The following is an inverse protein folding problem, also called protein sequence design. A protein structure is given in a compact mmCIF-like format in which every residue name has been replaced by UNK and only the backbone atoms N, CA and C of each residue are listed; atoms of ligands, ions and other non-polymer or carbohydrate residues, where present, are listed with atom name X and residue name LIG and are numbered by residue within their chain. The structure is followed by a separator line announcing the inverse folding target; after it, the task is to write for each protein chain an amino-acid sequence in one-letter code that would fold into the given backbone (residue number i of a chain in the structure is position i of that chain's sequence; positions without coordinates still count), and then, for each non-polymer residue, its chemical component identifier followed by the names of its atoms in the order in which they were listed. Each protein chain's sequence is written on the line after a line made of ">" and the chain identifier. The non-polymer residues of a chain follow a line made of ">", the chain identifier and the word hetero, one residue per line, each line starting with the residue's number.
data_IF_053253812513
#
_entry.id   IF_053253812513
#
_cell.length_a   1.000
_cell.length_b   1.000
_cell.length_c   1.000
_cell.angle_alpha   90.00
_cell.angle_beta   90.00
_cell.angle_gamma   90.00
#
_symmetry.space_group_name_H-M   'P 1'
#
loop_
_entity.id
_entity.type
_entity.pdbx_description
1 polymer ?
#
# COMPACT_ATOMS: atom_id res chain seq x y z
N UNK A 1 3.60 -5.96 16.15
CA UNK A 1 5.36 -6.54 16.30
C UNK A 1 5.90 -4.67 15.89
N UNK A 2 7.61 -5.11 16.34
CA UNK A 2 8.32 -4.14 16.25
C UNK A 2 9.42 -4.23 15.64
N UNK A 3 10.00 -4.07 14.46
CA UNK A 3 11.27 -4.08 14.09
C UNK A 3 12.37 -2.83 14.33
N UNK A 4 13.62 -2.87 14.64
CA UNK A 4 14.45 -2.15 14.77
C UNK A 4 15.05 -1.57 13.82
N UNK A 5 15.29 -2.24 12.57
CA UNK A 5 15.92 -1.69 11.30
C UNK A 5 15.56 -2.93 9.92
N UNK A 6 15.55 -2.27 8.96
CA UNK A 6 14.99 -2.56 8.12
C UNK A 6 16.29 -2.92 6.78
N UNK A 7 15.42 -4.37 6.30
CA UNK A 7 16.62 -4.97 5.30
C UNK A 7 16.44 -5.04 4.14
N UNK A 8 16.99 -4.73 3.27
CA UNK A 8 16.61 -4.43 1.47
C UNK A 8 17.63 -5.45 1.42
N UNK A 9 17.11 -6.23 -0.26
CA UNK A 9 18.40 -7.13 -1.56
C UNK A 9 17.68 -6.98 -2.33
N UNK A 10 18.76 -6.24 -3.04
CA UNK A 10 18.77 -5.82 -4.59
C UNK A 10 19.38 -6.81 -5.58
N UNK A 11 19.96 -7.72 -4.95
CA UNK A 11 20.85 -8.89 -5.38
C UNK A 11 20.34 -9.24 -7.15
N UNK A 12 21.18 -9.69 -7.98
CA UNK A 12 20.64 -10.02 -8.98
C UNK A 12 20.92 -8.76 -9.77
N UNK A 13 20.99 -7.50 -9.65
CA UNK A 13 20.80 -6.13 -10.35
C UNK A 13 22.20 -5.51 -10.25
N UNK A 14 22.94 -4.97 -11.40
CA UNK A 14 23.53 -4.21 -11.39
C UNK A 14 25.06 -4.65 -10.80
N UNK A 15 25.63 -6.05 -10.67
CA UNK A 15 26.46 -6.88 -10.27
C UNK A 15 26.53 -6.83 -8.73
N UNK A 16 25.43 -7.06 -8.22
CA UNK A 16 24.96 -7.06 -6.98
C UNK A 16 24.70 -8.27 -6.56
N UNK A 17 25.64 -8.81 -5.82
CA UNK A 17 25.35 -10.34 -5.14
C UNK A 17 23.79 -10.78 -4.62
N UNK A 18 23.69 -12.26 -4.86
CA UNK A 18 21.96 -12.31 -4.51
C UNK A 18 21.60 -11.94 -3.01
N UNK A 19 23.04 -12.56 -2.32
CA UNK A 19 22.62 -12.68 -1.36
C UNK A 19 23.41 -10.91 0.21
N UNK A 20 23.65 -10.36 -0.80
CA UNK A 20 23.79 -9.16 -0.56
C UNK A 20 22.73 -8.24 0.29
N UNK A 21 22.81 -8.31 1.41
CA UNK A 21 21.91 -8.00 2.60
C UNK A 21 22.26 -5.73 2.53
N UNK A 22 21.44 -4.82 2.34
CA UNK A 22 21.56 -3.61 2.85
C UNK A 22 20.32 -3.42 4.10
N UNK A 23 21.45 -3.29 5.03
CA UNK A 23 20.34 -3.17 6.26
C UNK A 23 20.77 -1.31 6.49
N UNK A 24 19.38 -0.96 6.53
CA UNK A 24 19.03 0.60 7.07
C UNK A 24 18.43 0.61 8.66
N UNK A 25 19.12 1.99 9.08
CA UNK A 25 18.48 1.95 10.35
C UNK A 25 18.01 3.09 10.69
N UNK A 26 16.55 2.19 10.09
CA UNK A 26 15.23 2.48 10.29
C UNK A 26 14.34 1.74 11.19
N UNK A 27 13.56 1.64 11.86
CA UNK A 27 12.45 0.79 12.44
C UNK A 27 10.97 1.09 11.73
N UNK A 28 10.56 -0.24 11.80
CA UNK A 28 8.97 -0.31 11.41
C UNK A 28 8.11 -0.97 12.37
N UNK A 29 6.72 -0.67 12.66
CA UNK A 29 5.75 -0.74 13.12
C UNK A 29 5.10 -1.41 12.82
N UNK A 30 4.07 -2.87 13.26
CA UNK A 30 2.57 -3.06 12.95
C UNK A 30 2.20 -2.33 13.76
N UNK A 31 0.87 -1.59 12.99
CA UNK A 31 0.07 -0.61 13.50
C UNK A 31 -1.49 -1.79 14.17
N UNK A 32 -2.20 -1.53 15.01
CA UNK A 32 -3.38 -1.50 15.16
C UNK A 32 -4.33 -0.80 14.73
N UNK A 33 -4.91 -0.50 13.46
CA UNK A 33 -5.51 -0.33 12.84
C UNK A 33 -6.94 0.47 13.66
N UNK A 34 -7.59 -0.30 14.45
CA UNK A 34 -8.64 0.19 15.31
C UNK A 34 -8.13 0.53 16.01
N UNK A 35 -7.28 0.52 17.44
CA UNK A 35 -6.41 1.27 18.21
C UNK A 35 -5.78 2.66 18.24
N UNK A 36 -5.50 2.57 16.90
CA UNK A 36 -4.53 3.97 16.28
C UNK A 36 -5.96 4.93 15.86
N UNK A 37 -6.65 4.45 15.20
CA UNK A 37 -7.83 5.72 14.74
C UNK A 37 -8.79 6.21 16.42
N UNK A 38 -8.88 5.09 17.17
CA UNK A 38 -9.25 5.34 19.03
C UNK A 38 -8.44 6.51 19.14
N UNK A 39 -7.43 6.27 19.53
CA UNK A 39 -5.92 7.05 19.53
C UNK A 39 -6.56 8.19 19.43
N UNK A 40 -6.12 8.51 17.91
CA UNK A 40 -6.92 9.42 16.99
C UNK A 40 -7.74 10.55 17.47
N UNK A 41 -9.17 9.54 17.88
CA UNK A 41 -10.21 10.07 18.08
C UNK A 41 -10.35 10.88 19.49
N UNK A 42 -9.78 10.02 20.30
CA UNK A 42 -9.39 10.56 21.75
C UNK A 42 -8.52 11.77 21.67
N UNK A 43 -7.11 12.17 20.68
CA UNK A 43 -7.11 13.29 20.93
C UNK A 43 -8.00 14.19 20.26
N UNK A 44 -8.84 14.27 19.40
CA UNK A 44 -9.16 15.12 18.60
C UNK A 44 -10.34 15.53 20.19
N UNK A 45 -11.22 14.58 20.98
CA UNK A 45 -12.12 15.02 22.11
C UNK A 45 -11.18 15.73 23.13
N UNK A 46 -10.23 15.48 23.49
CA UNK A 46 -9.11 16.20 24.31
C UNK A 46 -8.50 17.46 24.16
N UNK A 47 -8.42 17.73 22.78
CA UNK A 47 -8.31 19.16 21.77
C UNK A 47 -9.21 20.14 22.04
N UNK A 48 -10.54 20.15 22.61
CA UNK A 48 -11.01 21.00 22.78
C UNK A 48 -12.08 21.73 21.83
N UNK A 49 -12.66 22.64 21.79
CA UNK A 49 -13.62 23.90 20.36
C UNK A 49 -12.66 23.84 19.47
N UNK A 50 -11.56 23.18 18.76
CA UNK A 50 -10.73 23.42 18.08
C UNK A 50 -11.54 22.38 16.85
N UNK A 51 -11.80 21.37 17.17
CA UNK A 51 -12.78 20.33 15.94
C UNK A 51 -14.16 19.76 16.45
N UNK A 52 -14.66 20.06 15.63
CA UNK A 52 -16.15 19.80 15.86
C UNK A 52 -16.56 18.33 14.65
N UNK A 53 -16.92 17.29 15.17
CA UNK A 53 -17.08 16.19 14.88
C UNK A 53 -18.60 15.85 14.17
N UNK A 54 -19.07 15.93 12.76
CA UNK A 54 -20.26 16.00 12.57
C UNK A 54 -20.55 14.16 12.16
N UNK A 55 -21.84 13.48 12.76
CA UNK A 55 -22.03 12.45 12.08
C UNK A 55 -22.70 12.27 11.24
N UNK A 56 -22.81 12.99 10.26
CA UNK A 56 -23.58 13.23 9.07
C UNK A 56 -22.56 12.70 7.21
N UNK A 57 -23.35 12.47 6.95
CA UNK A 57 -22.63 12.28 5.45
C UNK A 57 -22.57 13.79 4.50
N UNK A 58 -21.89 13.43 3.92
CA UNK A 58 -22.24 14.72 2.42
C UNK A 58 -22.36 13.90 1.39
N UNK A 59 -23.53 14.13 1.19
CA UNK A 59 -24.43 13.33 -0.64
C UNK A 59 -23.91 14.29 -1.13
N UNK A 60 -22.84 14.31 -2.21
CA UNK A 60 -22.02 15.09 -2.82
C UNK A 60 -21.16 14.22 -4.00
N UNK A 61 -21.23 14.66 -5.00
CA UNK A 61 -20.97 13.59 -6.26
C UNK A 61 -19.83 15.19 -7.82
N UNK A 62 -18.31 14.74 -7.68
CA UNK A 62 -18.26 15.48 -9.19
C UNK A 62 -18.80 15.39 -10.22
N UNK A 63 -18.97 16.46 -10.85
CA UNK A 63 -19.42 16.69 -12.24
C UNK A 63 -18.78 16.99 -13.28
N UNK A 64 -17.95 17.97 -13.04
CA UNK A 64 -16.74 17.94 -13.66
C UNK A 64 -15.07 18.18 -12.79
N UNK A 65 -14.09 18.78 -13.53
CA UNK A 65 -13.17 18.97 -12.21
C UNK A 65 -13.27 20.43 -11.52
N UNK A 66 -13.39 20.42 -10.28
CA UNK A 66 -13.77 21.49 -9.21
C UNK A 66 -15.13 21.95 -9.20
N UNK A 67 -16.00 20.96 -10.03
CA UNK A 67 -17.63 21.17 -10.36
C UNK A 67 -18.35 19.67 -9.06
N UNK A 68 -19.14 19.92 -8.32
CA UNK A 68 -19.70 19.33 -7.93
C UNK A 68 -21.70 19.46 -7.86
N UNK A 69 -22.24 18.51 -7.15
CA UNK A 69 -23.50 18.70 -7.47
C UNK A 69 -24.15 19.37 -6.43
N UNK A 70 -25.60 19.68 -6.00
CA UNK A 70 -26.00 20.90 -5.25
C UNK A 70 -25.51 21.07 -4.41
N UNK A 71 -25.17 19.54 -2.91
CA UNK A 71 -24.44 19.35 -1.64
C UNK A 71 -22.75 19.66 -1.59
N UNK A 72 -22.07 20.40 -2.69
CA UNK A 72 -20.89 21.20 -2.27
C UNK A 72 -20.92 22.19 -3.45
N UNK A 73 -21.08 23.68 -3.19
CA UNK A 73 -21.15 23.84 -3.98
C UNK A 73 -19.83 25.70 -3.79
N UNK A 74 -19.07 25.47 -4.46
CA UNK A 74 -17.81 26.43 -4.14
C UNK A 74 -17.85 27.97 -5.17
N UNK A 75 -17.46 29.29 -4.33
CA UNK A 75 -17.26 30.22 -4.59
C UNK A 75 -15.79 30.81 -4.12
N UNK A 76 -16.02 32.31 -4.52
CA UNK A 76 -14.47 33.12 -4.74
C UNK A 76 -14.22 32.93 -2.93
N UNK A 77 -14.94 32.80 -1.95
CA UNK A 77 -14.54 32.78 -0.79
C UNK A 77 -14.73 31.49 0.01
N UNK A 78 -14.63 30.39 -0.85
CA UNK A 78 -14.65 28.78 -0.12
C UNK A 78 -15.65 28.13 -0.97
N UNK A 79 -16.32 27.40 0.30
CA UNK A 79 -16.68 26.07 -0.09
C UNK A 79 -18.36 25.92 1.14
N UNK A 80 -19.47 25.73 0.38
CA UNK A 80 -20.03 25.59 1.26
C UNK A 80 -20.97 23.96 1.17
N UNK A 81 -21.22 23.36 1.98
CA UNK A 81 -21.42 21.84 2.24
C UNK A 81 -23.05 21.87 3.28
N UNK A 82 -23.93 20.90 2.43
CA UNK A 82 -24.81 20.60 2.61
C UNK A 82 -24.76 19.22 2.78
N UNK A 83 -25.09 18.71 4.48
CA UNK A 83 -24.81 17.44 5.22
C UNK A 83 -26.05 16.90 4.89
N UNK A 84 -26.49 15.34 5.14
CA UNK A 84 -27.19 14.77 4.95
C UNK A 84 -28.39 14.71 6.38
N UNK A 85 -27.75 15.50 7.49
CA UNK A 85 -28.91 16.11 8.46
C UNK A 85 -29.50 17.55 7.78
N UNK A 86 -29.52 18.02 7.10
CA UNK A 86 -30.02 19.33 6.45
C UNK A 86 -28.83 20.38 6.95
N UNK A 87 -27.96 20.21 7.84
CA UNK A 87 -27.04 21.82 8.17
C UNK A 87 -26.17 22.20 6.65
N UNK A 88 -25.83 22.94 6.76
CA UNK A 88 -24.87 23.48 5.85
C UNK A 88 -23.63 24.26 7.18
N UNK A 89 -22.65 23.88 6.41
CA UNK A 89 -21.48 24.13 6.61
C UNK A 89 -20.58 24.86 5.92
N UNK A 90 -19.99 26.05 6.46
CA UNK A 90 -19.06 27.15 5.40
C UNK A 90 -17.53 26.60 5.45
N UNK A 91 -17.24 26.40 4.51
CA UNK A 91 -15.44 26.17 5.17
C UNK A 91 -14.77 26.92 4.01
N UNK A 92 -13.06 27.02 4.56
CA UNK A 92 -12.36 27.31 3.43
C UNK A 92 -11.81 26.86 2.55
N UNK A 93 -11.80 25.16 3.15
CA UNK A 93 -10.99 24.20 2.12
C UNK A 93 -11.81 23.19 2.69
N UNK A 94 -11.85 22.20 2.06
CA UNK A 94 -12.66 20.74 2.25
C UNK A 94 -11.36 19.51 1.71
N UNK A 95 -11.27 18.75 2.80
CA UNK A 95 -10.22 17.73 2.24
C UNK A 95 -10.86 16.31 2.46
N UNK A 96 -11.34 15.56 1.14
CA UNK A 96 -11.46 14.64 0.97
C UNK A 96 -10.38 13.64 1.48
N UNK A 97 -11.01 13.01 2.38
CA UNK A 97 -10.47 11.96 3.37
C UNK A 97 -11.45 10.84 3.09
N UNK A 98 -11.96 10.39 2.38
CA UNK A 98 -12.85 9.25 2.15
C UNK A 98 -12.26 8.13 1.61
N UNK A 99 -10.78 8.22 1.25
CA UNK A 99 -10.00 7.12 0.58
C UNK A 99 -10.52 6.75 -1.36
N UNK A 100 -10.63 5.14 -1.50
CA UNK A 100 -10.56 4.75 -2.66
C UNK A 100 -12.82 5.21 -3.21
N UNK A 101 -12.89 5.42 -1.97
CA UNK A 101 -14.66 5.53 -2.03
C UNK A 101 -14.85 7.08 -2.54
N UNK A 102 -14.19 7.56 -2.45
CA UNK A 102 -14.30 9.35 -2.99
C UNK A 102 -15.16 9.39 -4.10
N UNK A 103 -16.02 9.77 -4.05
CA UNK A 103 -16.91 10.47 -4.60
C UNK A 103 -16.65 12.17 -5.23
N UNK A 104 -15.88 12.86 -4.59
CA UNK A 104 -15.46 14.27 -5.16
C UNK A 104 -14.02 14.02 -5.99
N UNK A 105 -13.21 13.20 -6.14
CA UNK A 105 -12.14 12.87 -6.89
C UNK A 105 -13.05 12.68 -8.46
N UNK A 106 -12.63 12.55 -9.19
CA UNK A 106 -12.90 12.63 -10.39
C UNK A 106 -11.22 12.31 -11.60
N UNK A 107 -10.59 11.51 -12.08
CA UNK A 107 -9.87 11.17 -13.19
C UNK A 107 -10.06 12.23 -14.41
N UNK A 108 -9.52 13.60 -14.36
CA UNK A 108 -9.60 13.84 -15.48
C UNK A 108 -9.55 13.19 -16.97
N UNK A 109 -10.44 13.37 -17.98
CA UNK A 109 -10.69 13.13 -19.40
C UNK A 109 -9.03 13.54 -19.82
N UNK A 110 -8.04 12.90 -20.69
CA UNK A 110 -7.00 12.78 -21.37
C UNK A 110 -7.47 14.37 -22.07
N UNK A 111 -7.85 14.30 -23.10
CA UNK A 111 -8.31 15.61 -23.48
C UNK A 111 -8.55 16.82 -22.66
N UNK A 112 -9.16 16.88 -21.38
CA UNK A 112 -9.31 18.25 -20.71
C UNK A 112 -8.04 17.80 -19.62
N UNK A 113 -7.27 17.36 -19.88
CA UNK A 113 -5.67 17.30 -18.99
C UNK A 113 -4.86 17.97 -19.75
N UNK A 114 -5.24 18.26 -21.33
CA UNK A 114 -4.46 18.80 -22.42
C UNK A 114 -3.15 17.51 -23.05
N UNK A 115 -3.55 16.76 -22.07
CA UNK A 115 -2.55 15.40 -22.99
C UNK A 115 -2.93 14.87 -24.53
N UNK A 116 -1.70 15.11 -25.12
CA UNK A 116 -2.08 14.52 -26.49
C UNK A 116 -1.79 13.22 -26.68
N UNK A 117 -1.99 12.31 -25.81
CA UNK A 117 -1.78 10.75 -25.35
C UNK A 117 -2.40 10.29 -24.46
N UNK A 118 -3.16 9.31 -24.42
CA UNK A 118 -3.90 8.41 -23.40
C UNK A 118 -2.93 7.83 -22.09
N UNK A 119 -3.18 8.08 -21.07
CA UNK A 119 -2.45 7.77 -20.05
C UNK A 119 -3.12 6.54 -19.32
N UNK A 120 -3.28 5.42 -19.61
CA UNK A 120 -3.59 4.60 -18.80
C UNK A 120 -3.57 4.27 -17.06
N UNK A 121 -4.37 4.18 -16.26
CA UNK A 121 -4.07 3.92 -14.83
C UNK A 121 -2.74 3.24 -14.49
N UNK A 122 -1.95 3.11 -14.09
CA UNK A 122 -1.03 2.44 -13.20
C UNK A 122 -1.62 1.29 -12.54
N UNK A 123 -1.15 0.24 -12.40
CA UNK A 123 -1.93 -0.89 -11.55
C UNK A 123 -0.52 -1.48 -10.16
N UNK A 124 -1.35 -1.39 -9.22
CA UNK A 124 0.14 -2.27 -8.54
C UNK A 124 -1.32 -3.29 -7.70
N UNK A 125 -1.17 -4.63 -7.36
CA UNK A 125 -1.40 -5.40 -6.48
C UNK A 125 -0.81 -6.22 -5.76
N UNK A 126 -0.88 -6.68 -4.50
CA UNK A 126 0.19 -7.16 -3.59
C UNK A 126 -0.79 -8.61 -3.19
N UNK A 127 -0.07 -9.83 -2.89
CA UNK A 127 -0.21 -11.26 -2.27
C UNK A 127 0.31 -11.41 -1.07
N UNK A 128 -0.53 -10.91 -0.52
CA UNK A 128 -0.20 -11.03 1.66
C UNK A 128 -0.98 -12.41 2.43
N UNK A 129 0.18 -12.79 2.83
CA UNK A 129 -0.36 -14.12 3.95
C UNK A 129 0.45 -14.11 5.00
N UNK A 130 -0.23 -14.25 6.17
CA UNK A 130 0.60 -14.89 7.48
C UNK A 130 0.97 -16.41 7.46
N UNK A 131 2.01 -17.10 7.87
CA UNK A 131 2.43 -18.60 7.95
C UNK A 131 3.18 -18.55 9.14
N UNK A 132 3.23 -19.70 9.97
CA UNK A 132 4.35 -20.53 10.40
C UNK A 132 4.82 -21.42 10.41
N UNK A 133 6.04 -21.01 10.01
CA UNK A 133 7.41 -21.68 10.05
C UNK A 133 8.63 -22.47 10.68
N UNK A 134 8.63 -23.76 9.94
CA UNK A 134 9.04 -24.46 11.25
C UNK A 134 10.54 -24.56 11.12
N UNK A 135 11.45 -23.84 10.32
CA UNK A 135 12.81 -23.39 10.12
C UNK A 135 12.87 -22.05 9.99
N UNK A 136 14.01 -21.87 10.20
CA UNK A 136 14.82 -20.34 10.41
C UNK A 136 14.45 -19.83 9.25
N UNK A 137 13.84 -18.54 9.26
CA UNK A 137 13.14 -17.69 8.20
C UNK A 137 14.62 -17.12 7.46
N UNK A 138 15.71 -17.44 7.63
CA UNK A 138 16.58 -16.88 6.53
C UNK A 138 16.48 -16.65 5.33
N UNK A 139 16.89 -15.38 4.52
CA UNK A 139 17.89 -14.56 5.16
C UNK A 139 16.89 -13.59 5.64
N UNK A 140 15.64 -13.65 5.94
CA UNK A 140 14.56 -12.75 6.53
C UNK A 140 15.14 -12.39 8.15
N UNK A 141 15.78 -11.59 9.18
CA UNK A 141 16.39 -11.43 9.90
C UNK A 141 15.17 -10.95 11.07
N UNK A 142 14.41 -11.75 12.53
CA UNK A 142 13.88 -11.76 13.47
C UNK A 142 13.65 -10.19 13.28
N UNK A 143 14.67 -9.13 13.60
CA UNK A 143 14.45 -8.05 14.26
C UNK A 143 14.60 -7.06 13.20
N UNK A 144 14.38 -7.28 12.01
CA UNK A 144 14.21 -6.82 10.70
C UNK A 144 12.91 -6.64 9.78
N UNK A 145 12.36 -5.67 9.34
CA UNK A 145 11.59 -5.54 8.51
C UNK A 145 12.18 -5.86 6.58
N UNK A 146 11.75 -6.49 6.50
CA UNK A 146 12.44 -6.64 4.84
C UNK A 146 11.13 -6.12 3.96
N UNK A 147 12.34 -4.74 3.81
CA UNK A 147 10.70 -3.36 2.63
C UNK A 147 11.07 -3.65 1.82
N UNK A 148 12.19 -4.85 1.01
CA UNK A 148 12.66 -5.00 -0.26
C UNK A 148 13.35 -5.90 -0.50
N UNK A 149 12.41 -7.11 -0.92
CA UNK A 149 13.11 -8.40 -1.67
C UNK A 149 13.16 -8.69 -3.46
N UNK A 150 14.03 -7.68 -3.82
CA UNK A 150 13.94 -7.48 -5.53
C UNK A 150 14.91 -8.93 -6.55
N UNK A 151 15.36 -10.12 -5.22
CA UNK A 151 16.62 -10.80 -5.62
C UNK A 151 15.17 -12.07 -6.68
N UNK A 152 15.47 -12.28 -7.89
CA UNK A 152 14.78 -13.27 -8.87
C UNK A 152 15.81 -14.39 -9.02
N UNK A 153 16.69 -15.08 -8.47
CA UNK A 153 17.14 -16.16 -8.33
C UNK A 153 16.30 -17.54 -8.36
N UNK A 154 14.91 -17.18 -7.90
CA UNK A 154 14.54 -17.77 -7.60
C UNK A 154 13.55 -18.49 -9.00
N UNK A 155 13.71 -17.59 -9.56
CA UNK A 155 12.83 -17.82 -11.14
C UNK A 155 14.23 -18.34 -12.13
N UNK A 156 15.13 -18.35 -11.96
CA UNK A 156 16.77 -18.35 -12.83
C UNK A 156 16.22 -20.11 -13.42
N UNK A 157 16.15 -20.89 -12.99
CA UNK A 157 15.69 -22.04 -13.58
C UNK A 157 15.20 -22.24 -14.54
N UNK A 158 14.06 -21.31 -14.97
CA UNK A 158 12.93 -20.68 -16.04
C UNK A 158 13.37 -19.52 -16.67
N UNK A 159 13.66 -19.83 -17.96
CA UNK A 159 14.30 -18.53 -18.79
C UNK A 159 13.01 -17.86 -18.98
N UNK A 160 11.81 -18.43 -19.42
CA UNK A 160 10.54 -17.48 -19.67
C UNK A 160 9.96 -16.41 -18.07
N UNK A 161 10.22 -17.69 -17.34
CA UNK A 161 9.55 -16.76 -15.99
C UNK A 161 10.64 -15.51 -15.75
N UNK A 162 12.14 -15.73 -15.87
CA UNK A 162 13.01 -14.53 -14.98
C UNK A 162 12.77 -13.38 -16.71
N UNK A 163 12.52 -13.74 -17.87
CA UNK A 163 12.36 -12.85 -18.64
C UNK A 163 10.96 -12.03 -18.57
N UNK A 164 10.27 -12.76 -17.87
CA UNK A 164 8.53 -11.86 -17.62
C UNK A 164 8.94 -11.60 -16.06
N UNK A 165 9.76 -11.95 -15.09
CA UNK A 165 10.13 -10.72 -14.11
C UNK A 165 10.94 -9.67 -14.37
N UNK A 166 11.52 -9.56 -15.37
CA UNK A 166 12.55 -8.38 -15.77
C UNK A 166 11.24 -7.44 -16.25
N UNK A 167 10.20 -8.28 -17.27
CA UNK A 167 9.38 -6.99 -17.94
C UNK A 167 8.24 -6.80 -16.67
N UNK A 168 7.73 -7.42 -15.47
CA UNK A 168 6.77 -7.43 -14.68
C UNK A 168 7.50 -7.52 -13.71
N UNK A 169 8.22 -6.67 -12.99
CA UNK A 169 8.97 -6.96 -11.40
C UNK A 169 7.88 -7.06 -10.46
N UNK A 170 8.22 -7.78 -10.02
CA UNK A 170 7.68 -7.92 -8.15
C UNK A 170 8.62 -8.21 -7.21
N UNK A 171 8.32 -7.97 -6.32
CA UNK A 171 9.84 -7.64 -4.58
C UNK A 171 7.95 -8.23 -3.47
N UNK A 172 9.21 -8.90 -2.51
CA UNK A 172 8.82 -9.60 -1.38
C UNK A 172 9.06 -8.28 -0.08
N UNK A 173 7.59 -7.89 0.68
CA UNK A 173 7.90 -7.51 2.12
C UNK A 173 7.93 -9.25 2.74
N UNK A 174 8.87 -9.04 3.72
CA UNK A 174 8.93 -10.29 5.05
C UNK A 174 8.44 -9.56 6.39
N UNK A 175 7.97 -9.73 7.33
CA UNK A 175 7.40 -9.57 8.48
C UNK A 175 7.64 -10.23 9.84
N UNK A 176 8.28 -10.71 10.24
CA UNK A 176 8.69 -11.71 11.23
C UNK A 176 7.74 -11.21 12.64
N UNK A 177 7.58 -12.27 13.08
CA UNK A 177 5.95 -12.05 14.23
C UNK A 177 6.50 -12.18 15.33
N UNK A 178 7.09 -13.07 15.38
CA UNK A 178 7.90 -13.81 16.78
C UNK A 178 7.69 -15.38 16.50
N UNK A 179 8.10 -16.14 17.53
CA UNK A 179 8.22 -17.57 17.96
C UNK A 179 6.41 -17.96 18.97
N UNK A 180 6.52 -19.20 17.78
CA UNK A 180 5.47 -19.64 18.57
C UNK A 180 5.11 -20.53 19.64
N UNK A 181 3.91 -21.38 20.44
CA UNK A 181 4.47 -21.71 21.67
C UNK A 181 4.98 -23.16 21.22
N UNK A 182 4.67 -23.66 20.31
CA UNK A 182 5.39 -25.01 19.56
C UNK A 182 7.17 -24.63 19.11
N UNK A 183 7.01 -23.31 18.79
CA UNK A 183 8.49 -23.47 18.54
C UNK A 183 8.70 -23.35 16.67
N UNK A 184 7.47 -22.84 15.93
CA UNK A 184 7.82 -21.90 14.78
C UNK A 184 7.43 -21.43 15.03
N UNK A 185 8.00 -20.16 13.67
CA UNK A 185 8.41 -18.98 13.90
C UNK A 185 6.83 -18.41 12.83
N UNK A 186 6.05 -17.21 13.78
CA UNK A 186 4.97 -16.57 12.45
C UNK A 186 5.87 -15.35 11.87
N UNK A 187 5.56 -15.60 10.82
CA UNK A 187 5.48 -14.35 9.54
C UNK A 187 4.42 -13.63 8.63
N UNK A 188 4.70 -12.56 8.47
CA UNK A 188 3.61 -12.17 7.45
C UNK A 188 4.57 -11.80 6.17
N UNK A 189 4.39 -12.63 5.12
CA UNK A 189 4.77 -12.32 3.88
C UNK A 189 3.74 -11.18 2.47
N UNK A 190 4.36 -10.51 1.99
CA UNK A 190 3.83 -9.75 1.01
C UNK A 190 4.46 -9.75 -0.48
N UNK A 191 4.25 -10.32 -1.82
CA UNK A 191 4.74 -10.26 -2.77
C UNK A 191 4.06 -9.27 -3.42
N UNK A 192 4.32 -8.36 -3.65
CA UNK A 192 4.04 -7.10 -4.47
C UNK A 192 4.27 -6.66 -5.68
N UNK A 193 3.45 -6.38 -7.18
CA UNK A 193 3.74 -6.24 -8.13
C UNK A 193 4.56 -4.69 -8.01
N UNK A 194 5.34 -4.40 -8.68
CA UNK A 194 5.49 -2.83 -9.38
C UNK A 194 4.60 -2.53 -10.18
N UNK A 195 4.00 -1.16 -10.30
CA UNK A 195 3.11 -0.67 -10.73
C UNK A 195 3.41 -0.73 -12.19
N UNK A 196 2.38 -1.59 -12.80
CA UNK A 196 2.30 -1.90 -14.36
C UNK A 196 1.24 -1.16 -14.88
N UNK A 197 1.24 -1.15 -16.01
CA UNK A 197 0.14 -0.58 -17.04
C UNK A 197 -0.08 -1.85 -18.24
N UNK A 198 -1.36 -1.90 -18.89
CA UNK A 198 -1.80 -2.76 -19.85
C UNK A 198 -1.42 -3.80 -19.16
N UNK A 199 -0.26 -4.95 -20.71
CA UNK A 199 -0.28 -6.30 -20.07
C UNK A 199 1.37 -6.60 -19.28
N UNK A 200 1.60 -5.23 -19.04
CA UNK A 200 2.79 -4.63 -17.44
C UNK A 200 1.99 -5.46 -16.34
N UNK A 201 0.73 -5.67 -16.27
CA UNK A 201 0.40 -5.24 -14.99
C UNK A 201 -0.14 -7.50 -14.52
N UNK A 202 0.95 -7.42 -13.37
CA UNK A 202 0.77 -8.34 -12.93
C UNK A 202 -0.67 -8.69 -12.31
N UNK A 203 -0.89 -10.25 -12.32
CA UNK A 203 -2.30 -10.67 -11.46
C UNK A 203 -2.06 -11.21 -10.19
N UNK A 204 -3.24 -11.10 -9.84
CA UNK A 204 -3.12 -11.94 -8.33
C UNK A 204 -2.55 -13.72 -8.14
N UNK A 205 -3.22 -14.01 -9.45
CA UNK A 205 -2.65 -15.21 -8.91
C UNK A 205 -1.00 -15.68 -9.42
N UNK A 206 -0.64 -15.06 -10.45
CA UNK A 206 1.03 -14.52 -10.75
C UNK A 206 1.72 -14.26 -9.45
N UNK A 207 1.24 -13.46 -8.92
CA UNK A 207 1.62 -12.79 -7.71
C UNK A 207 2.21 -14.36 -6.25
N UNK A 208 1.18 -14.87 -6.02
CA UNK A 208 0.64 -16.05 -5.42
C UNK A 208 2.06 -17.25 -6.07
N UNK A 209 2.35 -17.36 -7.29
CA UNK A 209 2.67 -18.24 -7.64
C UNK A 209 4.48 -17.58 -7.29
N UNK A 210 4.67 -16.42 -7.47
CA UNK A 210 6.07 -16.28 -7.44
C UNK A 210 6.60 -16.14 -5.96
N UNK A 211 5.14 -15.55 -4.96
CA UNK A 211 5.85 -15.92 -3.42
C UNK A 211 5.95 -16.90 -2.80
N UNK A 212 5.05 -18.28 -3.30
CA UNK A 212 5.39 -19.48 -3.27
C UNK A 212 6.75 -20.14 -3.83
N UNK A 213 6.93 -19.96 -4.81
CA UNK A 213 8.62 -20.24 -5.42
C UNK A 213 9.71 -19.67 -4.66
N UNK A 214 9.32 -18.43 -4.10
CA UNK A 214 10.70 -17.15 -4.19
C UNK A 214 10.62 -18.37 -2.23
N UNK A 215 9.47 -18.73 -1.37
CA UNK A 215 9.92 -19.11 -0.74
C UNK A 215 10.04 -20.83 -0.20
N UNK A 216 9.67 -21.22 -1.38
CA UNK A 216 10.55 -22.99 -1.18
C UNK A 216 11.93 -22.64 -2.10
N UNK A 217 11.93 -22.01 -2.71
CA UNK A 217 13.60 -21.42 -2.86
C UNK A 217 14.74 -21.03 -1.73
N UNK A 218 13.88 -20.96 -0.66
CA UNK A 218 14.62 -19.84 0.66
C UNK A 218 14.47 -21.47 1.62
N UNK A 219 13.78 -22.25 1.32
CA UNK A 219 13.36 -23.47 2.22
C UNK A 219 12.79 -23.20 3.30
N UNK A 220 12.06 -22.04 3.34
CA UNK A 220 10.41 -21.94 3.90
C UNK A 220 9.14 -22.59 4.09
#
# INVERSE_FOLDING_TARGET
>A
AEWQVTDCYFGGSFGTPFEQRTRLDRPYIQVDRAGLKALLRRKLDQGGEACTIFQAKLEASTIAPNLFDTNLVHDAAGSTLTLSTGETLRAKLVVDATGFESKLVRRESLAAAGLTKPLPPGYQIAYGFCCDTRNRHDPYAPEAMTLFDYRTDHLEADPASLADAVDRPSFMYAMPQGEQPDGSWRCFFEETSLVGRGERRLEFGELKRRAERRLEHLGI
#
